data_IF_608872548701
#
_entry.id   IF_608872548701
#
_cell.length_a   1.000
_cell.length_b   1.000
_cell.length_c   1.000
_cell.angle_alpha   90.00
_cell.angle_beta   90.00
_cell.angle_gamma   90.00
#
_symmetry.space_group_name_H-M   'P 1'
#
loop_
_entity.id
_entity.type
_entity.pdbx_description
1 polymer ?
#
# COMPACT_ATOMS: atom_id res chain seq x y z
N UNK A 1 7.85 -5.71 -6.63
CA UNK A 1 6.36 -5.97 -5.37
C UNK A 1 5.48 -5.65 -6.31
N UNK A 2 4.04 -5.90 -5.45
CA UNK A 2 3.33 -5.09 -6.11
C UNK A 2 2.83 -3.71 -5.54
N UNK A 3 2.01 -2.73 -5.76
CA UNK A 3 1.66 -1.58 -5.21
C UNK A 3 0.05 -1.57 -5.13
N UNK A 4 -0.01 -0.94 -3.38
CA UNK A 4 -1.38 -0.60 -3.22
C UNK A 4 -1.44 0.92 -3.30
N UNK A 5 -2.92 1.91 -3.44
CA UNK A 5 -2.51 3.18 -3.45
C UNK A 5 -4.53 2.64 -2.63
N UNK A 6 -4.73 3.64 -1.75
CA UNK A 6 -6.21 3.99 -1.31
C UNK A 6 -6.27 5.08 -0.84
N UNK A 7 -7.45 5.88 -1.08
CA UNK A 7 -7.84 7.34 -1.38
C UNK A 7 -9.17 7.65 -0.65
N UNK A 8 -9.61 8.79 0.49
CA UNK A 8 -11.17 9.35 0.59
C UNK A 8 -10.86 10.43 0.49
N UNK A 9 -11.88 11.27 -0.24
CA UNK A 9 -11.67 12.66 -0.43
C UNK A 9 -13.08 12.88 -0.66
N UNK A 10 -13.93 14.27 -0.58
CA UNK A 10 -15.17 15.02 -1.09
C UNK A 10 -14.82 15.30 -2.53
N UNK A 11 -13.92 15.52 -3.24
CA UNK A 11 -13.59 15.06 -4.78
C UNK A 11 -13.67 13.58 -5.13
N UNK A 12 -13.88 13.61 -6.63
CA UNK A 12 -13.53 12.38 -7.00
C UNK A 12 -11.66 11.80 -7.12
N UNK A 13 -12.07 10.54 -5.86
CA UNK A 13 -10.15 9.91 -6.02
C UNK A 13 -9.77 9.44 -7.54
N UNK A 14 -10.49 8.50 -8.42
CA UNK A 14 -10.08 7.76 -9.23
C UNK A 14 -9.14 7.96 -10.34
N UNK A 15 -8.93 9.41 -10.38
CA UNK A 15 -7.58 9.91 -11.40
C UNK A 15 -6.39 10.03 -10.46
N UNK A 16 -6.99 10.56 -8.35
CA UNK A 16 -5.57 10.61 -7.97
C UNK A 16 -5.00 8.93 -7.50
N UNK A 17 -5.93 7.88 -7.81
CA UNK A 17 -5.46 6.56 -7.63
C UNK A 17 -5.01 6.08 -8.87
N UNK A 18 -5.19 6.67 -10.15
CA UNK A 18 -3.98 5.99 -11.21
C UNK A 18 -3.33 6.91 -11.20
N UNK A 19 -3.31 7.77 -10.74
CA UNK A 19 -1.76 8.48 -11.02
C UNK A 19 -0.73 7.84 -9.76
N UNK A 20 -1.07 7.85 -9.10
CA UNK A 20 -0.70 6.72 -7.94
C UNK A 20 -0.34 5.56 -8.24
N UNK A 21 -0.90 4.73 -8.78
CA UNK A 21 -0.54 3.79 -9.88
C UNK A 21 0.21 3.93 -10.93
N UNK A 22 0.31 4.93 -11.40
CA UNK A 22 0.92 5.06 -12.45
C UNK A 22 2.79 5.62 -11.94
N UNK A 23 3.09 5.64 -10.62
CA UNK A 23 4.02 5.92 -9.94
C UNK A 23 4.35 4.91 -9.39
N UNK A 24 3.82 3.83 -9.56
CA UNK A 24 3.66 2.48 -8.50
C UNK A 24 4.49 1.45 -9.76
N UNK A 25 4.30 1.75 -11.43
CA UNK A 25 4.51 0.73 -11.95
C UNK A 25 5.44 0.23 -11.93
N UNK A 26 6.57 0.66 -11.44
CA UNK A 26 7.95 0.43 -11.38
C UNK A 26 8.17 -1.12 -10.85
N UNK A 27 7.23 -1.46 -9.74
CA UNK A 27 6.93 -2.17 -8.50
C UNK A 27 6.45 -3.74 -9.13
N UNK A 28 5.46 -3.34 -10.44
CA UNK A 28 4.39 -4.04 -10.79
C UNK A 28 3.82 -3.52 -12.36
N UNK A 29 3.53 -4.48 -13.21
CA UNK A 29 3.05 -3.92 -14.47
C UNK A 29 2.55 -5.39 -15.06
N UNK A 30 1.88 -6.56 -14.39
CA UNK A 30 1.44 -7.79 -14.99
C UNK A 30 -0.25 -7.58 -15.17
N UNK A 31 -0.38 -7.00 -13.97
CA UNK A 31 -1.87 -6.48 -14.45
C UNK A 31 -1.86 -4.92 -13.52
N UNK A 32 -3.51 -4.65 -13.57
CA UNK A 32 -3.94 -3.30 -12.21
C UNK A 32 -5.26 -2.64 -12.24
N UNK A 33 -6.02 -2.52 -11.40
CA UNK A 33 -7.30 -2.15 -11.31
C UNK A 33 -7.51 -1.40 -10.19
N UNK A 34 -8.53 -0.56 -10.21
CA UNK A 34 -9.44 0.42 -8.99
C UNK A 34 -11.04 -0.32 -8.68
N UNK A 35 -11.28 -0.05 -7.48
CA UNK A 35 -12.24 0.10 -6.70
C UNK A 35 -12.51 1.36 -6.74
N UNK A 36 -14.05 1.67 -6.89
CA UNK A 36 -14.57 3.03 -6.59
C UNK A 36 -15.98 2.67 -5.75
N UNK A 37 -15.94 3.21 -4.47
CA UNK A 37 -17.00 3.43 -2.86
C UNK A 37 -18.13 4.72 -3.23
N UNK A 38 -18.99 4.85 -4.12
CA UNK A 38 -20.36 5.71 -4.54
C UNK A 38 -21.39 5.44 -4.04
N UNK A 39 -22.31 6.15 -4.18
CA UNK A 39 -23.60 5.81 -3.31
C UNK A 39 -24.58 4.56 -4.05
N UNK A 40 -24.00 4.33 -5.54
CA UNK A 40 -24.68 3.16 -5.64
C UNK A 40 -24.08 1.98 -5.36
N UNK A 41 -22.55 1.78 -5.28
CA UNK A 41 -22.26 0.70 -4.11
C UNK A 41 -20.66 0.70 -4.89
N UNK A 42 -19.68 -0.31 -4.61
CA UNK A 42 -18.29 -0.60 -4.98
C UNK A 42 -18.31 -0.78 -6.27
N UNK A 43 -17.67 -0.84 -7.40
CA UNK A 43 -17.42 -0.76 -8.70
C UNK A 43 -16.31 -0.78 -9.26
N UNK A 44 -15.83 -1.59 -10.36
CA UNK A 44 -14.09 -1.96 -10.68
C UNK A 44 -13.88 -1.74 -12.03
N UNK A 45 -12.86 -1.33 -12.48
CA UNK A 45 -12.24 -1.49 -13.16
C UNK A 45 -10.74 -2.14 -13.21
N UNK A 46 -10.50 -3.28 -13.88
CA UNK A 46 -9.08 -4.38 -13.58
C UNK A 46 -9.07 -4.52 -15.31
N UNK A 47 -7.41 -4.40 -15.50
CA UNK A 47 -6.63 -4.67 -17.26
C UNK A 47 -5.53 -5.45 -16.43
N UNK A 48 -5.48 -6.23 -17.61
CA UNK A 48 -4.13 -7.08 -17.71
C UNK A 48 -2.92 -5.67 -18.26
N UNK A 49 -2.01 -5.79 -17.73
CA UNK A 49 -0.71 -5.36 -18.56
C UNK A 49 -1.22 -3.87 -17.87
N UNK A 50 -0.02 -3.13 -18.60
CA UNK A 50 0.27 -1.88 -17.26
C UNK A 50 -0.65 -0.72 -17.29
N UNK A 51 -0.63 0.27 -16.39
CA UNK A 51 -1.75 0.76 -16.24
C UNK A 51 -2.25 1.61 -17.57
N UNK A 52 -1.66 1.95 -18.26
CA UNK A 52 -1.93 2.62 -19.57
C UNK A 52 -3.66 1.67 -20.12
N UNK A 53 -3.89 0.53 -19.78
CA UNK A 53 -4.54 -0.62 -19.88
C UNK A 53 -5.88 -0.03 -19.41
N UNK A 54 -5.52 0.48 -17.95
CA UNK A 54 -6.46 0.91 -16.70
C UNK A 54 -7.32 1.71 -17.38
N UNK A 55 -6.16 2.92 -17.61
CA UNK A 55 -6.76 4.38 -18.18
C UNK A 55 -7.49 3.94 -19.52
N UNK A 56 -6.97 3.22 -20.31
CA UNK A 56 -8.20 3.63 -21.57
C UNK A 56 -9.50 2.64 -21.23
N UNK A 57 -10.03 1.87 -19.77
CA UNK A 57 -10.94 1.76 -19.59
C UNK A 57 -11.55 2.47 -18.85
N UNK A 58 -10.72 3.37 -18.47
CA UNK A 58 -11.63 4.09 -17.92
C UNK A 58 -11.90 5.44 -18.59
N UNK A 59 -11.36 6.27 -19.51
CA UNK A 59 -12.07 6.91 -21.05
C UNK A 59 -13.33 6.68 -21.42
N UNK A 60 -13.26 5.36 -21.99
CA UNK A 60 -14.43 4.77 -22.21
C UNK A 60 -15.73 4.62 -21.03
N UNK A 61 -15.19 4.12 -20.21
CA UNK A 61 -16.21 4.10 -18.98
C UNK A 61 -15.78 4.93 -17.73
N UNK A 62 -16.01 5.89 -17.03
CA UNK A 62 -15.67 6.53 -15.66
C UNK A 62 -16.17 5.78 -15.30
N UNK A 63 -15.76 5.41 -13.88
CA UNK A 63 -16.44 5.48 -13.01
C UNK A 63 -15.74 6.81 -11.68
N UNK A 64 -16.62 7.11 -10.96
CA UNK A 64 -16.42 8.22 -10.36
C UNK A 64 -16.89 7.81 -8.86
N UNK A 65 -16.21 8.50 -7.51
CA UNK A 65 -16.76 8.37 -6.38
C UNK A 65 -15.65 9.06 -5.25
N UNK A 66 -15.94 8.92 -3.94
CA UNK A 66 -15.02 9.68 -2.79
C UNK A 66 -14.20 8.46 -2.48
N UNK A 67 -14.50 7.47 -2.44
CA UNK A 67 -13.47 6.49 -1.70
C UNK A 67 -12.98 5.30 -2.84
N UNK A 68 -12.03 5.15 -2.47
CA UNK A 68 -11.38 3.82 -3.66
C UNK A 68 -9.95 3.34 -3.17
N UNK A 69 -9.93 2.54 -4.02
CA UNK A 69 -8.71 1.54 -3.58
C UNK A 69 -8.27 0.96 -4.79
N UNK A 70 -6.78 0.76 -4.91
CA UNK A 70 -6.19 0.55 -6.32
C UNK A 70 -4.85 -0.14 -6.26
N UNK A 71 -4.27 -1.07 -7.67
CA UNK A 71 -3.68 -2.00 -7.36
C UNK A 71 -2.70 -1.96 -8.51
N UNK A 72 -1.23 -2.66 -8.45
CA UNK A 72 -0.34 -2.74 -9.52
C UNK A 72 0.03 -4.13 -9.15
N UNK A 73 0.01 -5.02 -9.96
CA UNK A 73 0.42 -6.62 -9.28
C UNK A 73 1.74 -7.20 -10.15
N UNK A 74 2.24 -7.70 -9.24
CA UNK A 74 3.41 -8.31 -9.79
C UNK A 74 3.16 -10.02 -9.48
N UNK A 75 2.78 -11.32 -11.05
CA UNK A 75 1.84 -12.28 -10.30
C UNK A 75 2.90 -12.97 -9.42
N UNK A 76 2.70 -13.72 -8.28
CA UNK A 76 3.63 -14.82 -7.60
C UNK A 76 2.31 -15.94 -7.79
N UNK A 77 1.53 -15.43 -7.26
CA UNK A 77 0.24 -16.58 -7.14
C UNK A 77 -0.78 -16.48 -8.62
N UNK A 78 -1.18 -17.59 -9.49
CA UNK A 78 -1.95 -17.67 -10.31
C UNK A 78 -1.70 -16.50 -12.00
N UNK A 79 -2.09 -16.96 -12.79
CA UNK A 79 -1.55 -16.30 -13.91
C UNK A 79 -1.54 -14.92 -14.40
N UNK A 80 -1.22 -13.74 -15.26
CA UNK A 80 -1.74 -12.60 -15.41
C UNK A 80 -3.13 -12.32 -15.92
N UNK A 81 -4.12 -12.64 -15.39
CA UNK A 81 -5.10 -12.68 -16.00
C UNK A 81 -6.75 -11.72 -15.38
N UNK A 82 -7.08 -10.83 -15.69
CA UNK A 82 -8.25 -9.77 -15.28
C UNK A 82 -8.78 -10.62 -14.31
N UNK A 83 -9.35 -11.74 -13.80
CA UNK A 83 -9.72 -12.56 -12.99
C UNK A 83 -8.67 -12.69 -11.38
N UNK A 84 -7.52 -12.96 -12.22
CA UNK A 84 -7.11 -12.49 -10.44
C UNK A 84 -6.10 -11.25 -10.24
N UNK A 85 -6.59 -9.98 -11.44
CA UNK A 85 -6.05 -8.84 -10.74
C UNK A 85 -7.05 -8.01 -9.81
N UNK A 86 -6.66 -7.17 -9.09
CA UNK A 86 -6.95 -6.79 -7.88
C UNK A 86 -7.70 -5.59 -8.41
N UNK A 87 -8.44 -4.91 -7.83
CA UNK A 87 -9.03 -5.50 -6.31
C UNK A 87 -9.87 -6.76 -6.61
N UNK A 88 -9.81 -7.83 -5.18
CA UNK A 88 -10.34 -8.67 -5.13
C UNK A 88 -12.11 -8.29 -4.57
N UNK A 89 -13.25 -9.49 -4.89
CA UNK A 89 -14.52 -8.93 -4.21
C UNK A 89 -14.98 -10.15 -3.29
N UNK A 90 -15.60 -9.68 -2.24
CA UNK A 90 -16.82 -10.86 -1.56
C UNK A 90 -17.96 -10.61 -1.82
N UNK A 91 -18.86 -11.02 -2.32
CA UNK A 91 -20.11 -10.67 -3.01
C UNK A 91 -19.78 -9.76 -3.64
N UNK A 92 -20.78 -8.39 -4.08
CA UNK A 92 -20.58 -7.28 -4.36
C UNK A 92 -20.33 -5.82 -3.71
N UNK A 93 -19.94 -6.21 -2.59
CA UNK A 93 -20.01 -5.08 -1.72
C UNK A 93 -18.67 -5.43 -1.56
N UNK A 94 -17.81 -5.91 -1.04
CA UNK A 94 -16.58 -5.91 -0.36
C UNK A 94 -15.53 -6.02 -1.02
N UNK A 95 -14.69 -4.91 -1.34
CA UNK A 95 -13.34 -4.82 -2.31
C UNK A 95 -12.36 -4.69 -1.24
N UNK A 96 -11.29 -5.33 -1.74
CA UNK A 96 -10.07 -5.35 -0.72
C UNK A 96 -8.67 -5.22 -2.15
N UNK A 97 -7.40 -4.80 -1.85
CA UNK A 97 -6.07 -4.71 -2.68
C UNK A 97 -5.20 -5.48 -1.73
N UNK A 98 -4.11 -6.32 -1.94
CA UNK A 98 -3.31 -7.07 -1.38
C UNK A 98 -1.59 -6.81 -1.93
N UNK A 99 -0.93 -6.35 -0.66
CA UNK A 99 0.73 -7.13 -1.48
C UNK A 99 0.89 -7.60 -0.23
N UNK A 100 1.28 -9.40 -0.82
CA UNK A 100 2.28 -9.85 0.34
C UNK A 100 1.69 -11.15 0.01
N UNK A 101 2.16 -12.21 0.81
CA UNK A 101 1.50 -13.88 0.94
C UNK A 101 1.33 -14.15 1.78
N UNK A 102 -0.25 -14.70 1.38
CA UNK A 102 -1.27 -15.45 3.17
C UNK A 102 -0.32 -17.01 2.84
N UNK A 103 0.36 -17.48 3.89
CA UNK A 103 0.68 -18.46 3.72
C UNK A 103 0.05 -19.33 4.70
N UNK A 104 -1.14 -19.55 5.23
CA UNK A 104 -2.38 -20.07 5.15
C UNK A 104 -3.67 -20.20 4.47
N UNK A 105 -3.60 -19.40 3.41
CA UNK A 105 -4.67 -19.56 2.38
C UNK A 105 -5.34 -20.68 2.27
N UNK A 106 -4.57 -21.82 2.05
CA UNK A 106 -5.50 -22.87 1.59
C UNK A 106 -6.21 -23.61 2.38
N UNK A 107 -5.24 -24.38 3.86
CA UNK A 107 -7.23 -24.33 5.05
C UNK A 107 -8.45 -23.41 4.84
N UNK A 108 -7.66 -21.79 4.90
CA UNK A 108 -8.56 -20.91 5.36
C UNK A 108 -9.70 -20.95 4.30
N UNK A 109 -9.23 -21.44 2.70
CA UNK A 109 -9.61 -21.83 1.53
C UNK A 109 -11.19 -22.09 1.68
N UNK A 110 -10.35 -24.03 2.02
CA UNK A 110 -11.25 -24.82 2.70
C UNK A 110 -11.87 -24.50 3.57
N UNK A 111 -12.28 -23.83 4.49
CA UNK A 111 -13.39 -23.80 5.32
C UNK A 111 -14.35 -22.87 5.25
N UNK A 112 -13.62 -21.81 3.87
CA UNK A 112 -14.41 -20.63 3.37
C UNK A 112 -15.56 -21.35 2.77
N UNK A 113 -14.85 -22.45 1.49
CA UNK A 113 -15.90 -22.62 0.93
C UNK A 113 -16.96 -24.32 1.47
N UNK A 114 -16.37 -24.20 2.83
CA UNK A 114 -17.32 -25.25 3.58
C UNK A 114 -18.67 -24.32 4.12
N UNK A 115 -18.27 -22.72 4.42
CA UNK A 115 -18.98 -22.03 4.68
C UNK A 115 -20.07 -21.39 3.67
N UNK A 116 -19.98 -22.05 2.46
CA UNK A 116 -21.00 -21.28 0.94
C UNK A 116 -20.01 -20.75 0.07
N UNK A 117 -18.86 -20.02 0.40
CA UNK A 117 -18.48 -19.22 -0.56
C UNK A 117 -17.74 -19.42 -1.64
N UNK A 118 -18.23 -19.02 -2.93
CA UNK A 118 -17.57 -19.28 -4.19
C UNK A 118 -16.12 -18.37 -4.83
N UNK A 119 -15.08 -19.22 -4.57
CA UNK A 119 -13.88 -18.61 -4.88
C UNK A 119 -13.84 -18.87 -6.81
N UNK A 120 -13.09 -17.42 -6.95
CA UNK A 120 -13.05 -17.00 -8.71
C UNK A 120 -11.82 -16.90 -9.19
N UNK A 121 -11.09 -16.78 -8.01
CA UNK A 121 -9.21 -16.75 -8.40
C UNK A 121 -8.74 -17.72 -7.82
N UNK A 122 -7.51 -17.75 -8.34
CA UNK A 122 -6.46 -19.09 -7.94
C UNK A 122 -5.61 -18.41 -6.64
N UNK A 123 -5.97 -16.66 -6.30
CA UNK A 123 -5.18 -16.01 -4.99
C UNK A 123 -5.06 -16.33 -3.97
N UNK A 124 -4.15 -16.38 -3.11
CA UNK A 124 -4.51 -15.96 -1.89
C UNK A 124 -5.03 -14.78 -1.70
N UNK A 125 -5.52 -13.98 -2.07
CA UNK A 125 -5.91 -12.68 -1.84
C UNK A 125 -7.46 -12.81 -1.57
N UNK A 126 -8.05 -13.85 -2.48
CA UNK A 126 -9.33 -13.69 -2.29
C UNK A 126 -9.96 -14.38 -1.26
N UNK A 127 -9.13 -14.99 -0.27
CA UNK A 127 -8.91 -15.83 0.86
C UNK A 127 -9.38 -14.37 1.97
N UNK A 128 -8.69 -13.36 1.81
CA UNK A 128 -8.78 -12.48 3.06
C UNK A 128 -10.32 -11.82 2.66
N UNK A 129 -10.48 -11.33 1.80
CA UNK A 129 -11.51 -10.55 1.07
C UNK A 129 -13.05 -11.34 1.52
N UNK A 130 -12.83 -12.64 1.71
CA UNK A 130 -14.01 -13.62 1.84
C UNK A 130 -14.20 -13.82 3.49
N UNK A 131 -12.64 -13.76 4.25
CA UNK A 131 -12.63 -13.90 5.35
C UNK A 131 -13.40 -13.28 6.10
N UNK A 132 -12.71 -11.74 5.82
CA UNK A 132 -13.67 -9.86 6.16
C UNK A 132 -15.41 -10.42 5.95
N UNK A 133 -15.47 -10.96 4.80
CA UNK A 133 -16.97 -10.83 4.70
C UNK A 133 -17.77 -11.77 5.93
N UNK A 134 -16.95 -12.62 5.58
CA UNK A 134 -17.49 -13.73 6.89
C UNK A 134 -17.64 -13.51 8.19
N UNK A 135 -16.22 -12.56 9.35
CA UNK A 135 -16.29 -12.17 9.91
C UNK A 135 -17.87 -10.80 10.36
N UNK A 136 -17.43 -10.09 9.19
CA UNK A 136 -18.72 -9.22 8.92
C UNK A 136 -20.57 -9.96 8.65
N UNK A 137 -20.48 -11.23 8.33
CA UNK A 137 -21.80 -11.55 8.57
C UNK A 137 -21.99 -12.48 9.34
N UNK A 138 -21.17 -12.48 10.56
CA UNK A 138 -21.25 -13.16 12.06
C UNK A 138 -21.21 -12.03 12.72
N UNK A 139 -21.08 -11.13 12.59
CA UNK A 139 -21.49 -9.83 13.69
C UNK A 139 -22.90 -9.63 13.48
N UNK A 140 -23.34 -8.85 15.16
CA UNK A 140 -25.01 -8.90 15.12
C UNK A 140 -25.03 -7.30 14.93
N UNK A 141 -23.73 -6.26 14.54
CA UNK A 141 -23.81 -5.23 13.97
C UNK A 141 -22.88 -5.20 13.56
N UNK A 142 -23.29 -4.14 11.95
CA UNK A 142 -22.30 -3.80 10.90
C UNK A 142 -21.19 -3.25 11.28
N UNK A 143 -20.03 -3.55 11.17
CA UNK A 143 -18.51 -2.78 11.51
C UNK A 143 -17.12 -3.34 11.23
N UNK A 144 -16.64 -2.72 10.20
CA UNK A 144 -15.89 -2.57 9.00
C UNK A 144 -14.68 -3.27 9.90
N UNK A 145 -14.00 -2.09 10.54
CA UNK A 145 -13.37 -2.00 11.65
C UNK A 145 -13.27 -3.56 12.48
N UNK A 146 -13.84 -3.67 12.85
CA UNK A 146 -13.73 -4.97 13.91
C UNK A 146 -13.94 -6.45 13.00
N UNK A 147 -14.32 -6.65 12.05
CA UNK A 147 -14.66 -7.27 11.10
C UNK A 147 -12.83 -7.25 10.33
N UNK A 148 -12.43 -6.78 9.84
CA UNK A 148 -11.19 -6.40 9.73
C UNK A 148 -9.84 -6.48 10.56
N UNK A 149 -10.27 -6.84 11.41
CA UNK A 149 -9.11 -6.75 13.17
C UNK A 149 -9.65 -8.83 13.12
N UNK A 150 -10.65 -9.03 13.22
CA UNK A 150 -11.39 -10.77 13.40
C UNK A 150 -10.54 -11.26 12.19
N UNK A 151 -10.63 -10.75 10.97
CA UNK A 151 -9.87 -11.65 9.99
C UNK A 151 -8.65 -11.62 9.95
N UNK A 152 -7.62 -10.70 10.36
CA UNK A 152 -6.37 -10.61 10.74
C UNK A 152 -5.59 -11.44 11.61
N UNK A 153 -6.58 -11.61 12.62
CA UNK A 153 -5.88 -12.07 13.91
C UNK A 153 -5.59 -13.78 13.42
N UNK A 154 -6.32 -14.18 11.94
CA UNK A 154 -6.58 -15.56 11.65
C UNK A 154 -5.27 -15.68 10.54
N UNK A 155 -4.76 -14.57 9.63
CA UNK A 155 -3.71 -15.06 8.85
C UNK A 155 -2.28 -15.00 9.54
N UNK A 156 -1.64 -15.60 8.53
CA UNK A 156 -0.55 -16.00 8.77
C UNK A 156 0.16 -15.67 7.41
N UNK A 157 1.73 -14.80 7.55
CA UNK A 157 2.90 -14.46 6.94
C UNK A 157 2.60 -13.02 6.69
N UNK A 158 3.35 -12.30 5.36
CA UNK A 158 3.03 -11.16 5.63
C UNK A 158 2.26 -10.08 4.29
N UNK A 159 1.33 -9.04 4.71
CA UNK A 159 0.65 -8.14 3.68
C UNK A 159 0.52 -6.97 4.05
N UNK A 160 0.12 -6.45 3.16
CA UNK A 160 -0.48 -5.16 3.46
C UNK A 160 -1.77 -5.41 2.92
N UNK A 161 -2.74 -4.67 3.17
CA UNK A 161 -4.42 -4.60 2.47
C UNK A 161 -4.71 -2.69 2.60
N UNK A 162 -5.81 -2.88 1.48
CA UNK A 162 -7.09 -1.65 1.94
C UNK A 162 -8.36 -2.21 1.49
N UNK A 163 -9.07 -1.86 1.79
CA UNK A 163 -10.41 -2.54 2.13
C UNK A 163 -11.64 -1.54 2.03
N UNK A 164 -12.53 -1.56 1.56
CA UNK A 164 -13.69 -0.78 1.30
C UNK A 164 -15.10 -1.51 1.07
N UNK A 165 -15.98 -1.09 1.24
CA UNK A 165 -17.38 -1.78 1.85
C UNK A 165 -18.63 -0.76 1.25
N UNK A 166 -19.27 -1.14 0.40
CA UNK A 166 -20.56 -0.55 0.25
C UNK A 166 -21.20 0.76 0.96
N UNK A 167 -21.64 -0.53 2.29
CA UNK A 167 -22.07 0.49 3.62
C UNK A 167 -21.16 1.52 4.05
N UNK A 168 -19.61 1.52 4.09
CA UNK A 168 -19.11 2.56 4.49
C UNK A 168 -19.02 3.77 3.53
N UNK A 169 -19.27 5.23 3.97
CA UNK A 169 -19.83 6.42 2.84
C UNK A 169 -18.66 6.89 3.43
N UNK A 170 -17.99 6.86 4.59
CA UNK A 170 -17.35 7.88 5.29
C UNK A 170 -15.19 7.31 5.27
N UNK A 171 -15.68 6.28 5.26
CA UNK A 171 -14.29 5.42 5.38
C UNK A 171 -13.52 4.47 4.91
N UNK A 172 -12.55 4.33 4.78
CA UNK A 172 -11.81 2.65 4.21
C UNK A 172 -10.75 2.33 5.33
N UNK A 173 -10.52 0.76 5.17
CA UNK A 173 -9.85 0.37 6.50
C UNK A 173 -8.32 -0.12 5.54
N UNK A 174 -7.67 0.25 6.24
CA UNK A 174 -6.32 -0.45 5.61
C UNK A 174 -5.34 -1.17 7.02
N UNK A 175 -4.24 -1.66 6.45
CA UNK A 175 -3.42 -2.93 7.76
C UNK A 175 -2.63 -3.59 6.93
N UNK A 176 -1.29 -2.91 7.72
CA UNK A 176 0.27 -3.72 7.50
C UNK A 176 0.48 -4.76 8.61
N UNK A 177 1.37 -5.91 8.30
CA UNK A 177 2.07 -6.90 8.58
C UNK A 177 3.16 -7.49 7.53
N UNK A 178 4.40 -6.90 8.02
CA UNK A 178 5.66 -7.29 7.05
C UNK A 178 5.76 -6.32 6.06
N UNK A 179 4.79 -6.41 4.80
CA UNK A 179 5.08 -5.71 3.58
C UNK A 179 4.65 -3.84 3.89
N UNK A 180 5.30 -3.31 3.68
CA UNK A 180 5.18 -1.60 3.81
C UNK A 180 4.09 -1.11 3.27
N UNK A 181 3.39 -0.10 4.12
CA UNK A 181 2.41 0.88 4.32
C UNK A 181 2.75 2.01 4.50
N UNK A 182 1.96 3.17 3.89
CA UNK A 182 2.32 4.80 4.54
C UNK A 182 0.54 4.90 4.20
N UNK A 183 0.60 6.15 5.43
CA UNK A 183 -0.87 6.80 5.06
C UNK A 183 0.25 8.60 4.68
N UNK A 184 -0.88 8.78 3.54
CA UNK A 184 -1.06 10.09 3.68
C UNK A 184 -1.39 10.75 3.81
N UNK A 185 -1.25 12.06 4.67
CA UNK A 185 -2.57 12.92 5.10
C UNK A 185 -2.43 14.24 4.47
N UNK A 186 -4.11 14.69 4.39
CA UNK A 186 -4.42 15.31 3.58
C UNK A 186 -4.88 16.47 3.75
N UNK A 187 -5.29 18.05 3.36
CA UNK A 187 -6.70 18.73 4.20
C UNK A 187 -8.06 18.09 3.83
N UNK A 188 -8.95 17.53 5.12
CA UNK A 188 -10.10 16.92 4.39
C UNK A 188 -9.94 16.07 3.20
N UNK A 189 -8.99 15.29 3.36
CA UNK A 189 -8.80 13.65 2.55
C UNK A 189 -7.70 12.92 3.12
N UNK A 190 -7.79 11.78 2.89
CA UNK A 190 -6.67 10.91 3.45
C UNK A 190 -6.12 9.67 2.29
N UNK A 191 -5.08 9.48 2.48
CA UNK A 191 -4.57 8.58 1.71
C UNK A 191 -3.77 7.31 1.79
N UNK A 192 -3.70 6.14 1.86
CA UNK A 192 -2.83 5.31 1.83
C UNK A 192 -1.89 4.64 0.43
N UNK A 193 -0.73 4.35 0.63
CA UNK A 193 -0.10 3.94 -0.39
C UNK A 193 1.25 2.85 0.23
N UNK A 194 1.48 1.11 -0.78
CA UNK A 194 2.41 1.09 -1.13
C UNK A 194 3.87 2.08 -0.28
N UNK A 195 4.38 2.23 -1.00
CA UNK A 195 5.48 3.59 -1.32
C UNK A 195 4.84 5.22 -1.41
N UNK A 196 5.36 5.81 -0.41
CA UNK A 196 4.77 7.74 -0.16
C UNK A 196 5.50 8.34 -1.50
N UNK A 197 5.58 7.60 -2.47
CA UNK A 197 6.29 8.28 -4.07
C UNK A 197 4.97 8.06 -4.85
N UNK A 198 3.76 7.08 -4.43
CA UNK A 198 2.30 7.68 -5.02
C UNK A 198 2.04 8.48 -4.88
N UNK A 199 1.79 9.30 -3.56
CA UNK A 199 1.30 10.06 -3.22
C UNK A 199 1.68 11.67 -3.09
N UNK A 200 3.18 11.78 -3.76
CA UNK A 200 3.82 13.15 -3.44
C UNK A 200 2.83 14.18 -4.30
N UNK A 201 1.91 13.79 -5.36
CA UNK A 201 1.28 14.39 -5.97
C UNK A 201 -0.11 15.03 -5.56
N UNK A 202 -0.35 14.50 -4.30
CA UNK A 202 -1.73 15.59 -3.67
C UNK A 202 -0.73 15.69 -2.38
N UNK A 203 -0.28 15.01 -1.48
CA UNK A 203 0.01 15.68 0.27
C UNK A 203 2.08 15.00 0.05
N UNK A 204 2.42 15.86 0.90
CA UNK A 204 3.88 16.23 1.35
C UNK A 204 4.35 15.50 2.67
N UNK A 205 3.26 15.21 3.57
CA UNK A 205 2.58 14.84 4.71
C UNK A 205 2.27 13.17 5.04
N UNK A 206 3.59 12.54 6.06
CA UNK A 206 3.16 11.28 5.61
C UNK A 206 3.31 10.56 6.98
N UNK A 207 2.64 9.51 7.64
CA UNK A 207 2.36 8.44 9.23
C UNK A 207 2.97 7.44 8.40
N UNK A 208 3.99 6.70 8.81
CA UNK A 208 4.60 5.62 8.75
C UNK A 208 4.00 4.62 9.64
N UNK A 209 3.60 3.69 9.17
CA UNK A 209 2.86 2.94 9.89
C UNK A 209 4.04 1.83 10.50
N UNK A 210 3.75 1.19 12.13
CA UNK A 210 4.88 -0.17 12.43
C UNK A 210 3.76 -1.45 11.61
N UNK A 211 4.78 -2.40 12.43
CA UNK A 211 4.09 -3.94 12.35
C UNK A 211 2.84 -3.90 12.95
N UNK A 212 2.25 -4.88 11.76
CA UNK A 212 0.67 -5.08 12.39
C UNK A 212 -0.38 -3.62 13.18
N UNK A 213 0.15 -2.35 12.45
CA UNK A 213 -0.63 -1.69 12.53
C UNK A 213 -1.91 -1.61 11.67
N UNK A 214 -2.95 -1.30 12.30
CA UNK A 214 -4.45 -1.22 11.57
C UNK A 214 -4.68 0.10 11.69
N UNK A 215 -5.02 0.63 10.47
CA UNK A 215 -5.62 2.05 10.22
C UNK A 215 -7.41 2.05 9.56
N UNK A 216 -7.64 3.48 10.81
CA UNK A 216 -9.29 3.40 9.88
C UNK A 216 -9.40 5.21 9.45
N UNK A 217 -9.60 5.12 8.03
CA UNK A 217 -8.93 6.14 7.21
C UNK A 217 -10.63 7.13 6.99
N UNK A 218 -10.47 7.91 7.72
CA UNK A 218 -11.68 8.34 7.08
C UNK A 218 -11.22 10.10 6.35
N UNK A 219 -12.03 10.72 5.84
CA UNK A 219 -11.45 11.97 5.39
C UNK A 219 -10.99 13.32 6.53
N UNK A 220 -12.06 13.16 7.92
CA UNK A 220 -11.27 14.24 8.57
C UNK A 220 -10.40 13.81 9.63
N UNK A 221 -10.09 12.17 9.49
CA UNK A 221 -9.06 11.59 10.65
C UNK A 221 -8.46 10.41 10.17
N UNK A 222 -7.36 10.24 10.42
CA UNK A 222 -6.66 9.16 10.74
C UNK A 222 -6.20 8.24 11.62
N UNK A 223 -6.79 7.19 12.33
CA UNK A 223 -6.86 6.49 13.27
C UNK A 223 -6.17 5.15 13.45
N UNK A 224 -4.95 4.83 14.27
CA UNK A 224 -4.20 3.69 13.98
C UNK A 224 -4.07 3.24 15.65
N UNK A 225 -4.36 1.44 14.76
CA UNK A 225 -4.64 0.60 15.80
C UNK A 225 -3.23 -0.38 16.39
N UNK A 226 -3.19 -0.58 17.12
CA UNK A 226 -2.08 -1.84 16.88
C UNK A 226 -2.52 -3.10 17.42
N UNK A 227 -2.07 -4.48 17.03
CA UNK A 227 -2.17 -6.15 17.24
C UNK A 227 -3.14 -6.10 18.26
N UNK A 228 -3.28 -5.38 19.37
CA UNK A 228 -4.07 -5.67 20.54
C UNK A 228 -5.32 -4.85 20.45
N UNK A 229 -5.54 -4.19 19.69
CA UNK A 229 -6.85 -3.02 18.84
C UNK A 229 -6.12 -1.99 20.21
N UNK A 230 -5.25 -1.02 20.34
CA UNK A 230 -5.17 -0.52 21.46
C UNK A 230 -5.21 0.98 20.30
N UNK A 231 -5.17 2.24 20.42
CA UNK A 231 -4.90 3.44 19.70
C UNK A 231 -3.14 3.71 19.64
N UNK A 232 -2.89 4.00 18.58
CA UNK A 232 -1.78 4.57 18.93
C UNK A 232 -1.74 5.61 18.30
N UNK A 233 -0.50 7.03 18.85
CA UNK A 233 -0.31 7.88 18.23
C UNK A 233 1.11 7.76 17.43
N UNK A 234 0.86 7.98 15.82
CA UNK A 234 2.18 8.16 15.12
C UNK A 234 2.57 9.15 14.69
N UNK A 235 3.93 9.93 14.61
CA UNK A 235 4.43 11.13 14.14
C UNK A 235 4.40 11.44 12.61
N UNK A 236 3.46 12.34 11.96
CA UNK A 236 3.26 13.17 10.69
C UNK A 236 5.12 13.38 10.41
N UNK A 237 5.48 12.74 9.32
CA UNK A 237 6.80 13.34 9.00
C UNK A 237 6.05 14.18 7.41
N UNK A 238 7.16 15.03 7.42
CA UNK A 238 7.08 16.14 6.03
C UNK A 238 8.11 15.62 5.62
N UNK A 239 7.71 15.22 3.81
CA UNK A 239 8.41 14.78 2.93
C UNK A 239 9.25 16.17 2.57
N UNK A 240 10.91 15.85 2.61
CA UNK A 240 11.80 17.41 1.90
C UNK A 240 11.88 16.67 0.19
N UNK A 241 11.10 17.97 -0.55
CA UNK A 241 10.98 17.39 -1.90
C UNK A 241 12.87 18.23 -2.20
N UNK A 242 13.71 17.28 -2.64
CA UNK A 242 14.63 17.56 -3.26
C UNK A 242 13.73 17.17 -4.81
N UNK A 243 13.44 17.75 -5.58
CA UNK A 243 12.84 17.64 -6.65
C UNK A 243 13.63 16.66 -7.66
N UNK A 244 14.85 16.77 -8.03
CA UNK A 244 15.64 15.87 -8.88
C UNK A 244 15.76 14.33 -8.28
N UNK A 245 15.03 13.49 -7.45
CA UNK A 245 15.40 12.31 -7.42
C UNK A 245 14.26 11.32 -7.86
N UNK A 246 13.06 11.80 -8.62
CA UNK A 246 11.83 10.51 -8.65
C UNK A 246 11.87 10.64 -10.00
N UNK A 247 12.32 11.76 -10.92
CA UNK A 247 12.13 11.81 -12.60
C UNK A 247 13.10 11.65 -13.70
N UNK A 248 13.07 11.06 -14.41
CA UNK A 248 14.06 11.02 -15.48
C UNK A 248 15.35 12.04 -16.26
N UNK A 249 14.30 13.58 -15.25
CA UNK A 249 15.28 14.34 -15.78
C UNK A 249 15.48 14.43 -17.55
N UNK A 250 16.80 14.61 -17.78
CA UNK A 250 17.21 14.47 -19.39
C UNK A 250 17.35 13.85 -19.98
N UNK A 251 17.48 12.30 -19.11
CA UNK A 251 17.49 11.19 -19.18
C UNK A 251 16.21 10.18 -20.06
N UNK A 252 16.87 9.01 -20.93
CA UNK A 252 15.83 8.46 -21.58
C UNK A 252 15.29 7.53 -20.54
N UNK A 253 16.24 7.08 -19.79
CA UNK A 253 15.93 5.22 -18.99
C UNK A 253 16.55 5.75 -17.78
N UNK A 254 15.35 5.73 -16.80
CA UNK A 254 15.75 6.05 -15.67
C UNK A 254 17.25 5.42 -15.16
N UNK A 255 17.87 3.81 -15.50
CA UNK A 255 18.68 2.81 -15.67
C UNK A 255 19.88 3.96 -16.04
N UNK A 256 19.96 5.05 -16.80
CA UNK A 256 20.49 5.40 -17.43
C UNK A 256 21.06 6.91 -16.64
N UNK A 257 19.80 7.72 -16.09
CA UNK A 257 19.77 8.86 -15.15
C UNK A 257 21.21 8.30 -13.87
N UNK A 258 20.76 6.98 -13.21
CA UNK A 258 21.44 6.47 -12.41
C UNK A 258 22.15 6.14 -12.15
N UNK A 259 22.90 5.58 -13.15
CA UNK A 259 24.14 5.21 -13.52
C UNK A 259 25.25 6.75 -13.93
N UNK A 260 24.76 7.57 -14.37
CA UNK A 260 25.02 9.08 -14.48
C UNK A 260 25.32 9.98 -13.05
N UNK A 261 24.25 9.63 -12.17
CA UNK A 261 24.50 10.49 -11.06
C UNK A 261 25.31 9.63 -10.14
N UNK A 262 25.82 8.74 -10.13
CA UNK A 262 27.21 7.91 -8.89
C UNK A 262 28.14 9.25 -8.78
N UNK A 263 28.39 9.95 -9.13
CA UNK A 263 29.63 10.70 -8.80
C UNK A 263 28.81 11.57 -7.70
N UNK A 264 27.69 12.52 -7.90
CA UNK A 264 26.67 13.24 -7.21
C UNK A 264 26.34 12.27 -5.55
N UNK A 265 25.80 11.03 -6.08
CA UNK A 265 25.54 10.87 -5.23
C UNK A 265 26.50 10.06 -4.19
N UNK A 266 27.80 9.62 -4.65
CA UNK A 266 28.59 9.12 -3.84
C UNK A 266 29.17 10.02 -3.26
N UNK A 267 29.43 11.70 -3.83
CA UNK A 267 29.74 12.48 -3.01
C UNK A 267 28.74 13.31 -2.12
N UNK A 268 27.54 12.88 -1.89
CA UNK A 268 26.43 13.58 -1.39
C UNK A 268 26.21 12.34 0.29
N UNK A 269 26.69 10.88 -0.17
CA UNK A 269 27.01 9.95 0.98
C UNK A 269 28.67 9.98 1.75
N UNK A 270 29.14 10.97 1.32
CA UNK A 270 30.51 11.15 1.77
C UNK A 270 30.56 12.69 2.95
N UNK A 271 29.63 13.74 2.12
CA UNK A 271 29.85 14.61 2.86
C UNK A 271 29.19 14.94 3.99
N UNK A 272 29.89 15.38 4.86
CA UNK A 272 30.10 15.39 6.21
C UNK A 272 29.95 14.27 7.23
N UNK A 273 30.47 12.92 6.41
CA UNK A 273 31.12 11.62 6.91
C UNK A 273 32.77 11.43 6.96
N UNK A 274 33.52 12.68 5.88
CA UNK A 274 34.89 12.43 5.51
C UNK A 274 35.57 13.73 5.65
N UNK A 275 35.90 13.93 6.61
CA UNK A 275 37.35 15.35 6.61
C UNK A 275 38.88 15.00 5.81
N UNK A 276 39.21 15.76 5.22
CA UNK A 276 40.61 15.69 4.55
C UNK A 276 41.41 14.36 4.97
N UNK A 277 41.73 13.60 5.79
CA UNK A 277 42.67 12.64 5.81
C UNK A 277 41.90 11.63 7.13
N UNK A 278 40.76 12.09 7.79
CA UNK A 278 39.56 10.93 9.06
C UNK A 278 38.23 11.02 8.39
N UNK A 279 37.95 9.86 8.92
CA UNK A 279 36.67 9.74 8.75
C UNK A 279 35.78 10.27 10.70
N UNK A 280 34.84 11.06 9.94
CA UNK A 280 34.11 11.80 11.27
C UNK A 280 33.62 10.93 12.24
N UNK A 281 33.72 11.00 13.06
CA UNK A 281 33.16 9.74 14.06
C UNK A 281 31.79 10.17 14.74
N UNK A 282 31.65 11.45 14.69
CA UNK A 282 30.07 12.02 14.80
C UNK A 282 29.30 11.41 13.65
N UNK A 283 29.78 11.00 12.36
CA UNK A 283 28.80 10.09 11.61
C UNK A 283 28.16 8.79 12.44
N UNK A 284 28.84 8.49 13.41
CA UNK A 284 28.53 7.22 14.01
C UNK A 284 26.87 7.54 15.45
N UNK A 285 27.19 8.86 15.26
CA UNK A 285 25.95 9.20 16.42
C UNK A 285 27.21 9.91 17.57
N UNK A 286 26.22 10.70 18.53
CA UNK A 286 26.92 11.27 19.95
C UNK A 286 27.85 10.69 21.13
N UNK A 287 27.15 9.41 21.00
CA UNK A 287 28.29 8.33 21.84
C UNK A 287 28.93 7.50 20.68
N UNK A 288 30.32 8.29 19.81
CA UNK A 288 31.35 7.68 18.91
C UNK A 288 32.58 7.10 19.83
N UNK A 289 32.53 7.29 21.11
CA UNK A 289 33.53 6.86 22.24
C UNK A 289 33.59 4.94 21.73
N UNK A 290 32.80 4.37 21.80
CA UNK A 290 32.60 2.84 21.92
C UNK A 290 33.95 2.56 20.87
N UNK A 291 33.64 3.19 19.60
CA UNK A 291 34.75 3.13 18.41
C UNK A 291 36.30 2.70 18.93
N UNK A 292 36.66 3.04 20.19
CA UNK A 292 38.18 3.05 20.50
C UNK A 292 38.11 1.55 21.28
N UNK A 293 37.22 1.11 20.80
CA UNK A 293 37.45 -0.59 22.32
C UNK A 293 36.95 -1.86 21.19
N UNK A 294 36.74 -1.16 19.95
CA UNK A 294 36.65 -2.33 18.56
C UNK A 294 37.59 -2.79 18.03
N UNK A 295 37.78 -4.53 18.26
CA UNK A 295 38.82 -5.26 18.13
C UNK A 295 38.77 -5.57 16.57
N UNK A 296 37.69 -5.77 16.26
CA UNK A 296 36.77 -6.25 15.05
C UNK A 296 36.04 -5.71 14.65
N UNK A 297 35.83 -5.51 13.22
CA UNK A 297 34.90 -5.03 12.54
C UNK A 297 34.47 -6.45 11.25
N UNK A 298 33.29 -7.04 11.67
CA UNK A 298 32.55 -8.08 10.65
C UNK A 298 31.62 -7.21 9.56
N UNK A 299 32.25 -6.73 8.41
CA UNK A 299 31.07 -6.88 7.27
C UNK A 299 30.42 -7.62 6.39
N UNK A 300 29.30 -7.98 6.78
CA UNK A 300 28.38 -9.23 6.33
C UNK A 300 27.73 -8.40 4.89
N UNK A 301 28.29 -9.03 3.66
CA UNK A 301 27.37 -8.93 2.31
C UNK A 301 26.71 -9.91 2.06
#
# INVERSE_FOLDING_TARGET
MCGIVGAIAKRNVSKILIEGLSRLEYRGYDSSGVAVNNEEGVFAHRAVGKVQALKNKFEVAPLDGQIGIAHTRWATHGKPTEENAHPHFSSDDLALVHNGIIENHEPLRKRLIEQGYCFKSETDTEVIVHLIHAELERANQFDLLSAVQGALSQLEGAFAIAVTHKAEKERFIAARKGSPLVVGVGIEENFVASDQLALLHVTDQFIFLEEGDLVDVSRESVVIYDEKGEKQDRPVHVFNHNVDATDKGEYRHYMMKEIYEQPAVISACLEGRISKDKVLTSCFGADSAFLKDIENVHIVA
#
